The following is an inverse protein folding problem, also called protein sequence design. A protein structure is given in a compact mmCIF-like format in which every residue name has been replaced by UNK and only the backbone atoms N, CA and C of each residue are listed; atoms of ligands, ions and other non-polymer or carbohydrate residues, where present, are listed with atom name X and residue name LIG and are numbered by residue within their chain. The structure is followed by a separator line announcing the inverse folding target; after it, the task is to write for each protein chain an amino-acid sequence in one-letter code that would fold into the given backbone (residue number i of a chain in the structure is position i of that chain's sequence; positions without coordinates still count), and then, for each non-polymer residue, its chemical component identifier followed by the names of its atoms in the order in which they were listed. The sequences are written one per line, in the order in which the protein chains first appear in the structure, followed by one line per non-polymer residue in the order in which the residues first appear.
data_IF_439669079771
#
_entry.id   IF_439669079771
#
_cell.length_a   1.000
_cell.length_b   1.000
_cell.length_c   1.000
_cell.angle_alpha   90.00
_cell.angle_beta   90.00
_cell.angle_gamma   90.00
#
_symmetry.space_group_name_H-M   'P 1'
#
loop_
_entity.id
_entity.type
_entity.pdbx_description
1 polymer ?
#
# COMPACT_ATOMS: atom_id res chain seq x y z
N UNK A 1 -9.14 -9.06 6.38
CA UNK A 1 -8.40 -8.23 5.62
C UNK A 1 -7.72 -6.71 6.20
N UNK A 2 -6.82 -6.35 6.26
CA UNK A 2 -5.96 -5.36 7.17
C UNK A 2 -5.71 -4.83 5.61
N UNK A 3 -5.76 -3.27 5.25
CA UNK A 3 -5.70 -2.24 4.04
C UNK A 3 -4.22 -1.65 4.30
N UNK A 4 -3.76 -2.67 4.95
CA UNK A 4 -2.02 -2.32 5.53
C UNK A 4 -1.32 -3.08 5.58
N UNK A 5 0.06 -3.16 5.59
CA UNK A 5 1.30 -4.14 5.46
C UNK A 5 2.12 -4.16 6.29
N UNK A 6 2.94 -3.86 7.41
CA UNK A 6 4.24 -4.43 7.89
C UNK A 6 5.19 -3.78 6.95
N UNK A 7 5.98 -2.91 6.91
CA UNK A 7 6.98 -2.13 6.09
C UNK A 7 8.35 -3.68 5.76
N UNK A 8 8.08 -4.22 7.32
CA UNK A 8 9.22 -5.19 7.00
C UNK A 8 8.90 -6.33 6.50
N UNK A 9 7.26 -6.90 6.24
CA UNK A 9 6.89 -7.75 5.54
C UNK A 9 6.49 -7.32 4.04
N UNK A 10 6.52 -6.30 3.44
CA UNK A 10 5.72 -5.88 2.50
C UNK A 10 6.42 -6.58 1.11
N UNK A 11 8.21 -6.71 1.11
CA UNK A 11 8.52 -7.49 0.00
C UNK A 11 8.58 -8.70 -0.33
N UNK A 12 8.05 -9.55 0.84
CA UNK A 12 7.87 -10.68 0.70
C UNK A 12 6.16 -10.83 0.34
N UNK A 13 5.17 -10.15 0.36
CA UNK A 13 3.61 -10.34 -0.04
C UNK A 13 3.07 -9.22 -1.05
N UNK A 14 3.80 -8.26 -1.49
CA UNK A 14 3.21 -7.17 -2.18
C UNK A 14 4.15 -6.55 -3.02
N UNK A 15 3.36 -5.85 -3.90
CA UNK A 15 4.70 -5.66 -5.36
C UNK A 15 4.51 -4.04 -5.05
N UNK A 16 5.42 -3.18 -5.75
CA UNK A 16 5.54 -1.67 -5.39
C UNK A 16 4.42 -1.12 -6.16
N UNK A 17 3.64 -1.51 -7.25
CA UNK A 17 2.75 -0.63 -7.60
C UNK A 17 1.39 -1.32 -6.78
N UNK A 18 1.52 -2.14 -5.75
CA UNK A 18 0.45 -2.30 -4.87
C UNK A 18 0.16 -1.18 -3.52
N UNK A 19 1.54 -0.41 -3.42
CA UNK A 19 0.99 0.31 -2.03
C UNK A 19 1.23 1.76 -2.63
N UNK A 20 0.27 2.07 -2.21
CA UNK A 20 -0.55 3.89 -1.98
C UNK A 20 0.76 4.58 -1.89
N UNK A 21 0.62 5.46 -3.58
CA UNK A 21 1.86 6.56 -3.21
C UNK A 21 1.29 7.79 -2.70
N UNK A 22 2.42 8.72 -2.04
CA UNK A 22 2.10 9.99 -0.91
C UNK A 22 2.86 10.63 -2.90
N UNK A 23 2.45 11.61 -2.59
CA UNK A 23 2.61 13.04 -3.31
C UNK A 23 3.64 13.97 -2.71
N UNK A 24 4.42 14.31 -2.99
CA UNK A 24 4.96 15.36 -2.72
C UNK A 24 5.74 16.24 -3.12
N UNK A 25 5.78 17.79 -3.25
CA UNK A 25 6.02 18.49 -4.28
C UNK A 25 7.30 19.40 -3.77
N UNK A 26 7.96 20.19 -4.43
CA UNK A 26 9.40 20.12 -4.36
C UNK A 26 9.13 21.43 -5.49
N UNK A 27 9.51 22.99 -4.83
CA UNK A 27 9.92 24.14 -5.90
C UNK A 27 11.07 23.80 -5.95
N UNK A 28 11.63 23.48 -7.02
CA UNK A 28 12.65 24.14 -7.69
C UNK A 28 13.02 24.83 -8.75
N UNK A 29 13.74 26.35 -8.91
CA UNK A 29 14.24 27.09 -10.02
C UNK A 29 13.05 28.14 -10.45
N UNK A 30 11.31 28.19 -9.40
CA UNK A 30 10.65 28.38 -9.83
C UNK A 30 9.50 26.92 -10.86
N UNK A 31 10.00 26.09 -10.80
CA UNK A 31 9.22 24.85 -11.30
C UNK A 31 9.00 24.04 -10.29
N UNK A 32 7.62 23.95 -9.82
CA UNK A 32 6.94 22.60 -9.28
C UNK A 32 7.02 21.16 -9.54
N UNK A 33 8.17 20.62 -9.06
CA UNK A 33 8.52 19.07 -9.35
C UNK A 33 7.44 18.04 -8.51
N UNK A 34 6.70 17.38 -9.00
CA UNK A 34 6.31 16.67 -8.66
C UNK A 34 6.86 15.31 -8.22
N UNK A 35 6.94 14.42 -6.73
CA UNK A 35 7.34 13.34 -6.72
C UNK A 35 6.61 12.45 -6.00
N UNK A 36 7.20 11.01 -6.27
CA UNK A 36 6.33 10.23 -5.41
C UNK A 36 7.25 9.17 -3.94
N UNK A 37 6.45 8.97 -3.26
CA UNK A 37 7.21 7.90 -2.48
C UNK A 37 5.96 6.98 -1.41
N UNK A 38 6.66 5.97 -0.74
CA UNK A 38 5.28 4.83 -0.37
C UNK A 38 5.09 5.76 0.40
N UNK A 39 3.53 5.60 0.31
CA UNK A 39 2.81 6.27 2.12
C UNK A 39 2.93 5.10 3.03
N UNK A 40 3.72 5.70 3.78
CA UNK A 40 4.10 5.10 5.44
C UNK A 40 3.31 5.77 6.66
N UNK A 41 2.94 4.92 7.51
CA UNK A 41 1.73 5.65 8.42
C UNK A 41 2.25 4.39 9.51
N UNK A 42 1.98 4.89 11.24
CA UNK A 42 1.57 3.86 12.57
C UNK A 42 0.44 3.19 12.39
N UNK A 43 0.39 1.74 12.30
CA UNK A 43 -1.28 1.24 12.21
C UNK A 43 -1.43 1.06 13.63
N UNK A 44 -2.09 0.46 14.30
CA UNK A 44 -3.02 0.48 15.32
C UNK A 44 -2.21 -0.17 16.63
N UNK A 45 -1.06 -0.53 16.19
CA UNK A 45 -0.25 -1.12 16.70
C UNK A 45 0.95 -0.62 17.29
N UNK A 46 1.48 0.52 16.33
CA UNK A 46 2.60 1.61 16.20
C UNK A 46 3.94 1.07 15.15
N UNK A 47 2.80 0.11 14.61
CA UNK A 47 4.53 -0.31 13.69
C UNK A 47 4.18 0.70 11.84
N UNK A 48 5.46 0.77 12.01
CA UNK A 48 5.31 1.17 10.52
C UNK A 48 5.09 0.48 9.13
N UNK A 49 3.74 0.77 8.61
CA UNK A 49 2.98 0.43 7.62
C UNK A 49 2.47 0.38 6.73
N UNK A 50 2.77 0.07 5.22
CA UNK A 50 2.61 0.89 4.35
C UNK A 50 1.04 0.11 3.76
N UNK A 51 0.42 1.49 3.42
CA UNK A 51 -1.12 1.63 2.54
C UNK A 51 -1.43 0.83 1.26
N UNK A 52 -1.87 -0.12 1.39
CA UNK A 52 -2.19 -0.53 0.14
C UNK A 52 -3.34 -0.15 -0.46
N UNK A 53 -3.20 -0.29 -2.13
CA UNK A 53 -4.33 0.37 -2.98
C UNK A 53 -5.26 -0.70 -2.75
N UNK A 54 -6.96 -0.49 -2.99
CA UNK A 54 -8.21 -1.15 -2.45
C UNK A 54 -7.96 -2.24 -3.48
N UNK A 55 -7.35 -2.27 -5.21
CA UNK A 55 -8.23 -3.01 -5.65
C UNK A 55 -7.52 -4.26 -5.53
N UNK A 56 -5.68 -4.42 -5.48
CA UNK A 56 -5.57 -5.78 -5.06
C UNK A 56 -5.90 -6.20 -3.42
N UNK A 57 -6.31 -5.47 -2.92
CA UNK A 57 -7.40 -6.00 -1.52
C UNK A 57 -8.47 -6.73 -1.89
N UNK A 58 -9.07 -6.13 -2.79
CA UNK A 58 -10.17 -6.89 -3.36
C UNK A 58 -9.80 -7.95 -4.03
N UNK A 59 -9.16 -8.49 -5.06
CA UNK A 59 -8.87 -9.53 -5.84
C UNK A 59 -8.74 -10.45 -4.81
N UNK A 60 -7.77 -10.35 -3.83
CA UNK A 60 -6.92 -11.52 -3.06
C UNK A 60 -8.23 -11.56 -1.86
N UNK A 61 -8.97 -10.52 -1.39
CA UNK A 61 -10.43 -11.10 -0.67
C UNK A 61 -11.05 -11.98 -1.52
N UNK A 62 -11.49 -11.84 -3.02
CA UNK A 62 -12.36 -12.74 -3.86
C UNK A 62 -11.55 -14.28 -3.91
N UNK A 63 -10.43 -13.91 -4.01
CA UNK A 63 -9.93 -15.64 -4.27
C UNK A 63 -9.62 -16.16 -2.97
N UNK A 64 -9.65 -15.48 -1.88
CA UNK A 64 -9.64 -16.06 -0.29
C UNK A 64 -11.11 -16.77 -0.17
N UNK A 65 -12.26 -16.13 -0.66
CA UNK A 65 -13.70 -16.17 -0.63
C UNK A 65 -13.84 -17.24 -0.88
N UNK A 66 -13.38 -17.08 -2.56
CA UNK A 66 -13.83 -18.65 -3.38
C UNK A 66 -13.10 -19.84 -2.79
N UNK A 67 -12.22 -19.65 -2.30
CA UNK A 67 -10.94 -20.57 -1.34
C UNK A 67 -11.92 -21.65 -0.60
N UNK A 68 -12.49 -20.38 0.48
CA UNK A 68 -13.44 -20.81 1.66
C UNK A 68 -14.45 -21.38 1.49
N UNK A 69 -15.06 -20.66 0.45
CA UNK A 69 -16.39 -21.32 0.19
C UNK A 69 -16.39 -22.63 -1.08
N UNK A 70 -15.32 -22.72 -1.60
CA UNK A 70 -15.26 -23.81 -2.71
C UNK A 70 -16.22 -23.66 -3.62
N UNK A 71 -16.31 -22.29 -3.80
CA UNK A 71 -16.89 -22.33 -5.41
C UNK A 71 -16.06 -22.55 -6.65
#
# INVERSE_FOLDING_TARGET
MRNSIPVSMAKDYVEDYEITPEYYYELKNGKVIIKERPWIFKDDEGIDSFSLLPQPVVVSFIKQLVEVLNL
#
